data_IF_715405124942
#
_entry.id   IF_715405124942
#
_cell.length_a   1.000
_cell.length_b   1.000
_cell.length_c   1.000
_cell.angle_alpha   90.00
_cell.angle_beta   90.00
_cell.angle_gamma   90.00
#
_symmetry.space_group_name_H-M   'P 1'
#
loop_
_entity.id
_entity.type
_entity.pdbx_description
1 polymer ?
#
# COMPACT_ATOMS: atom_id res chain seq x y z
N UNK A 1 9.82 -3.32 16.72
CA UNK A 1 10.01 -2.16 15.90
C UNK A 1 12.09 -2.06 15.88
N UNK A 2 11.96 -1.55 17.08
CA UNK A 2 13.34 -1.11 17.36
C UNK A 2 14.65 -2.13 17.25
N UNK A 3 14.29 -3.67 17.37
CA UNK A 3 14.60 -4.59 17.40
C UNK A 3 15.59 -5.31 15.99
N UNK A 4 16.84 -5.76 16.20
CA UNK A 4 17.47 -5.68 14.87
C UNK A 4 17.06 -6.44 14.19
N UNK A 5 16.53 -7.81 14.40
CA UNK A 5 15.62 -8.90 13.79
C UNK A 5 14.31 -8.39 14.68
N UNK A 6 13.12 -7.74 13.92
CA UNK A 6 11.95 -8.03 14.69
C UNK A 6 11.04 -8.21 12.84
N UNK A 7 10.56 -9.12 13.07
CA UNK A 7 10.01 -10.13 12.21
C UNK A 7 8.32 -9.46 11.53
N UNK A 8 8.35 -8.27 12.83
CA UNK A 8 7.47 -7.32 11.68
C UNK A 8 7.96 -6.08 10.70
N UNK A 9 9.43 -6.29 10.26
CA UNK A 9 9.86 -4.95 9.67
C UNK A 9 9.32 -5.60 8.31
N UNK A 10 10.03 -6.75 7.61
CA UNK A 10 9.26 -7.20 6.44
C UNK A 10 8.28 -6.60 6.16
N UNK A 11 6.96 -7.16 6.73
CA UNK A 11 5.27 -6.97 6.68
C UNK A 11 5.68 -5.66 6.91
N UNK A 12 5.75 -4.35 7.70
CA UNK A 12 5.59 -3.40 7.33
C UNK A 12 6.40 -2.22 6.45
N UNK A 13 7.58 -2.90 5.62
CA UNK A 13 7.76 -2.52 4.40
C UNK A 13 6.98 -2.87 3.39
N UNK A 14 6.26 -3.97 3.32
CA UNK A 14 5.66 -4.32 2.03
C UNK A 14 3.89 -3.94 2.55
N UNK A 15 3.59 -3.16 3.48
CA UNK A 15 1.90 -2.32 3.86
C UNK A 15 2.36 -0.77 3.26
N UNK A 16 3.85 -0.40 4.12
CA UNK A 16 4.00 1.00 4.00
C UNK A 16 4.96 1.13 2.59
N UNK A 17 5.34 0.63 2.22
CA UNK A 17 5.96 0.63 0.84
C UNK A 17 4.71 1.23 -0.21
N UNK A 18 5.65 2.25 -1.35
CA UNK A 18 5.19 2.64 -2.44
C UNK A 18 3.87 2.00 -2.85
N UNK A 19 3.78 1.12 -3.33
CA UNK A 19 2.95 -0.30 -3.85
C UNK A 19 1.93 -0.72 -3.31
N UNK A 20 2.51 -1.20 -1.90
CA UNK A 20 1.64 -1.88 -1.10
C UNK A 20 0.47 -0.69 -0.35
N UNK A 21 0.99 0.19 0.12
CA UNK A 21 -0.29 1.16 0.56
C UNK A 21 -1.34 1.41 -0.27
N UNK A 22 -1.24 1.81 -1.54
CA UNK A 22 -1.64 2.35 -2.36
C UNK A 22 -2.70 0.76 -3.31
N UNK A 23 -1.95 -0.36 -3.07
CA UNK A 23 -2.63 -1.66 -3.26
C UNK A 23 -3.35 -2.20 -2.21
N UNK A 24 -3.15 -1.76 -0.82
CA UNK A 24 -4.04 -1.92 0.52
C UNK A 24 -5.24 -0.84 0.14
N UNK A 25 -4.74 0.41 0.03
CA UNK A 25 -6.08 1.23 -0.40
C UNK A 25 -7.01 0.88 -1.23
N UNK A 26 -6.81 0.14 -2.24
CA UNK A 26 -7.54 0.06 -3.63
C UNK A 26 -8.53 -1.21 -3.35
N UNK A 27 -8.17 -2.39 -2.49
CA UNK A 27 -8.28 -3.35 -1.92
C UNK A 27 -9.30 -3.33 -0.77
N UNK A 28 -9.37 -2.04 -0.34
CA UNK A 28 -10.36 -1.84 1.03
C UNK A 28 -11.81 -1.70 0.54
N UNK A 29 -11.59 -0.40 -0.65
CA UNK A 29 -13.11 -0.58 -1.31
C UNK A 29 -14.03 -1.72 -1.88
N UNK A 30 -13.17 -2.80 -1.96
CA UNK A 30 -13.73 -4.32 -2.14
C UNK A 30 -12.48 -5.14 -3.44
N UNK A 31 -13.21 -6.39 -3.69
CA UNK A 31 -12.36 -7.37 -4.41
C UNK A 31 -11.86 -6.77 -5.92
N UNK A 32 -10.94 -6.65 -6.21
CA UNK A 32 -10.43 -6.48 -7.32
C UNK A 32 -9.42 -7.55 -8.19
N UNK A 33 -9.72 -7.26 -9.67
CA UNK A 33 -8.74 -7.79 -10.61
C UNK A 33 -7.33 -7.91 -10.54
N UNK A 34 -6.41 -8.45 -11.34
CA UNK A 34 -5.00 -7.49 -11.38
C UNK A 34 -4.78 -7.06 -12.06
N UNK A 35 -6.00 -6.30 -13.44
CA UNK A 35 -5.96 -5.48 -14.49
C UNK A 35 -6.49 -3.95 -13.72
N UNK A 36 -7.67 -4.50 -12.60
CA UNK A 36 -8.07 -3.46 -12.00
C UNK A 36 -7.48 -2.91 -11.26
N UNK A 37 -6.70 -3.57 -10.38
CA UNK A 37 -5.70 -2.91 -9.57
C UNK A 37 -4.64 -2.54 -10.47
N UNK A 38 -4.19 -2.79 -11.56
CA UNK A 38 -2.91 -2.02 -12.10
C UNK A 38 -3.31 -1.02 -12.34
N UNK A 39 -4.46 -0.56 -13.27
CA UNK A 39 -5.44 0.63 -13.61
C UNK A 39 -5.31 1.72 -12.04
N UNK A 40 -5.70 1.13 -11.17
CA UNK A 40 -5.91 1.78 -9.78
C UNK A 40 -4.98 2.47 -9.59
N UNK A 41 -3.82 1.30 -9.30
CA UNK A 41 -2.50 1.91 -9.07
C UNK A 41 -2.24 2.63 -9.92
N UNK A 42 -1.79 4.08 -9.63
CA UNK A 42 -1.39 4.49 -11.04
C UNK A 42 0.05 4.62 -11.38
N UNK A 43 1.07 4.12 -12.36
CA UNK A 43 2.49 4.21 -12.55
C UNK A 43 3.09 2.91 -12.07
N UNK A 44 2.21 1.58 -11.87
CA UNK A 44 3.09 0.65 -11.41
C UNK A 44 3.13 -0.30 -12.21
N UNK A 45 4.04 -1.03 -12.35
CA UNK A 45 4.74 -1.75 -13.50
C UNK A 45 3.80 -3.65 -13.20
N UNK A 46 3.61 -4.06 -14.18
CA UNK A 46 3.02 -5.67 -13.93
C UNK A 46 3.33 -6.57 -12.77
N UNK A 47 4.93 -6.40 -12.97
CA UNK A 47 6.12 -7.27 -12.40
C UNK A 47 6.08 -6.50 -10.86
N UNK A 48 6.22 -4.98 -10.61
CA UNK A 48 6.00 -4.49 -9.15
C UNK A 48 4.62 -5.21 -8.38
N UNK A 49 3.56 -5.13 -9.67
CA UNK A 49 2.36 -5.51 -9.22
C UNK A 49 2.09 -7.02 -8.60
N UNK A 50 2.44 -7.70 -9.53
CA UNK A 50 2.82 -9.00 -8.91
C UNK A 50 3.84 -9.15 -7.55
N UNK A 51 4.77 -8.85 -7.53
CA UNK A 51 6.02 -9.03 -6.58
C UNK A 51 4.72 -8.24 -5.08
N UNK A 52 4.40 -6.99 -5.52
CA UNK A 52 3.69 -6.57 -4.30
C UNK A 52 2.77 -7.56 -3.79
N UNK A 53 1.76 -8.01 -4.71
CA UNK A 53 0.10 -9.10 -4.57
C UNK A 53 1.06 -10.47 -4.04
N UNK A 54 2.26 -10.52 -4.10
CA UNK A 54 3.21 -12.13 -3.46
C UNK A 54 3.32 -11.55 -2.04
N UNK A 55 3.95 -10.39 -1.87
CA UNK A 55 4.46 -10.48 -1.01
C UNK A 55 2.97 -10.26 0.32
N UNK A 56 2.01 -9.42 -0.25
CA UNK A 56 1.28 -9.58 0.73
C UNK A 56 0.59 -10.98 0.94
N UNK A 57 0.06 -11.42 0.14
CA UNK A 57 -0.38 -13.01 0.25
C UNK A 57 0.43 -13.78 0.88
N UNK A 58 1.42 -13.52 0.80
CA UNK A 58 2.12 -14.35 1.82
C UNK A 58 2.39 -14.27 3.35
N UNK A 59 2.33 -12.70 3.44
CA UNK A 59 2.15 -11.93 4.26
C UNK A 59 0.32 -12.08 5.46
N UNK A 60 -0.26 -13.11 4.05
CA UNK A 60 -1.58 -12.94 4.95
C UNK A 60 -2.46 -11.96 5.05
N UNK A 61 -2.32 -10.64 4.38
CA UNK A 61 -2.91 -9.71 4.05
C UNK A 61 -4.21 -9.91 2.77
N UNK A 62 -3.89 -10.43 1.68
CA UNK A 62 -4.63 -10.66 0.52
C UNK A 62 -4.22 -11.48 0.66
N UNK A 63 -6.02 -11.76 -0.01
CA UNK A 63 -6.24 -13.33 -0.44
C UNK A 63 -6.69 -13.64 -1.73
N UNK A 64 -5.83 -14.20 -2.70
CA UNK A 64 -6.03 -14.73 -3.97
C UNK A 64 -6.89 -16.02 -4.52
N UNK A 65 -8.05 -15.52 -5.18
CA UNK A 65 -8.97 -16.77 -5.70
C UNK A 65 -9.00 -16.19 -7.24
N UNK A 66 -8.47 -17.75 -7.38
CA UNK A 66 -9.06 -18.57 -8.79
C UNK A 66 -10.11 -18.53 -9.00
N UNK A 67 -10.91 -17.94 -9.82
CA UNK A 67 -12.13 -18.48 -10.28
C UNK A 67 -12.42 -19.06 -11.49
N UNK A 68 -12.91 -20.47 -11.70
CA UNK A 68 -13.03 -20.95 -12.61
C UNK A 68 -14.28 -20.46 -14.15
N UNK A 69 -14.26 -19.25 -13.86
CA UNK A 69 -14.92 -18.53 -15.36
C UNK A 69 -14.17 -19.36 -16.75
N UNK A 70 -14.97 -19.23 -17.76
CA UNK A 70 -14.71 -18.45 -19.47
C UNK A 70 -15.04 -17.59 -19.71
N UNK A 71 -13.78 -16.38 -19.57
CA UNK A 71 -12.03 -16.78 -19.90
C UNK A 71 -11.95 -16.95 -18.23
N UNK A 72 -10.75 -17.37 -17.26
CA UNK A 72 -10.49 -17.75 -15.93
C UNK A 72 -10.53 -16.88 -15.50
N UNK A 73 -10.33 -16.62 -14.38
CA UNK A 73 -9.99 -15.50 -13.70
C UNK A 73 -9.40 -15.11 -12.12
N UNK A 74 -8.81 -13.98 -11.80
CA UNK A 74 -8.06 -14.10 -10.16
C UNK A 74 -8.34 -12.68 -9.75
N UNK A 75 -9.19 -12.72 -8.82
CA UNK A 75 -9.60 -12.09 -8.08
C UNK A 75 -8.43 -11.83 -6.30
N UNK A 76 -8.14 -10.99 -6.29
CA UNK A 76 -7.71 -10.44 -4.81
C UNK A 76 -8.99 -9.62 -4.08
N UNK A 77 -8.92 -10.18 -2.86
CA UNK A 77 -9.49 -9.18 -1.65
C UNK A 77 -8.64 -9.18 -0.13
N UNK A 78 -8.84 -8.38 0.53
CA UNK A 78 -8.42 -7.75 1.71
C UNK A 78 -8.66 -9.31 2.78
N UNK A 79 -7.60 -10.15 3.90
CA UNK A 79 -8.08 -10.74 4.49
C UNK A 79 -8.86 -10.39 6.03
N UNK A 80 -9.46 -10.59 6.54
CA UNK A 80 -9.82 -9.68 7.91
C UNK A 80 -8.58 -9.11 8.53
N UNK A 81 -7.25 -9.83 8.69
CA UNK A 81 -6.25 -8.62 8.76
C UNK A 81 -5.63 -7.73 7.88
N UNK A 82 -6.14 -7.88 6.69
CA UNK A 82 -5.56 -7.10 5.81
C UNK A 82 -6.28 -5.81 5.71
N UNK A 83 -7.56 -5.94 6.29
CA UNK A 83 -8.81 -4.76 6.36
C UNK A 83 -8.27 -4.02 7.58
N UNK A 84 -8.17 -5.06 8.77
CA UNK A 84 -7.66 -4.21 9.79
C UNK A 84 -6.25 -3.01 9.80
N UNK A 85 -5.06 -3.84 8.81
CA UNK A 85 -4.40 -3.14 8.50
C UNK A 85 -4.31 -2.20 8.12
N UNK A 86 -5.22 -2.20 6.55
CA UNK A 86 -5.74 -0.98 5.55
C UNK A 86 -6.67 0.49 6.00
N UNK A 87 -7.07 -0.56 6.92
CA UNK A 87 -7.98 0.34 8.08
C UNK A 87 -7.26 1.58 8.83
N UNK A 88 -6.53 1.44 9.41
CA UNK A 88 -5.08 1.82 10.16
C UNK A 88 -4.00 2.91 9.10
N UNK A 89 -3.81 2.04 7.77
CA UNK A 89 -2.89 3.13 7.18
C UNK A 89 -3.54 4.14 6.15
N UNK A 90 -5.18 3.60 6.14
CA UNK A 90 -6.02 4.65 5.44
C UNK A 90 -5.77 6.05 6.63
N UNK A 91 -6.22 5.70 7.40
CA UNK A 91 -6.31 6.60 8.54
C UNK A 91 -4.88 7.46 8.51
N UNK A 92 -3.82 6.90 8.44
CA UNK A 92 -2.41 7.70 8.33
C UNK A 92 -2.35 8.60 7.65
N UNK A 93 -2.81 7.57 6.11
CA UNK A 93 -2.63 8.70 5.01
C UNK A 93 -3.58 9.92 4.97
N UNK A 94 -5.00 9.59 5.21
CA UNK A 94 -5.70 10.96 5.26
C UNK A 94 -5.35 11.73 6.53
N UNK A 95 -4.63 11.82 7.39
CA UNK A 95 -3.79 12.36 8.20
C UNK A 95 -2.63 13.49 7.52
N UNK A 96 -1.91 12.59 7.48
CA UNK A 96 -1.06 13.19 6.36
C UNK A 96 -1.37 13.94 5.01
N UNK A 97 -2.41 13.96 4.43
CA UNK A 97 -3.24 14.17 3.51
C UNK A 97 -3.80 15.72 3.90
N UNK A 98 -4.10 15.85 4.94
CA UNK A 98 -4.98 16.64 5.82
C UNK A 98 -3.69 17.95 6.28
N UNK A 99 -2.75 17.30 6.01
CA UNK A 99 -1.47 17.98 6.96
C UNK A 99 -0.47 19.06 5.87
N UNK A 100 -0.94 18.48 4.59
CA UNK A 100 -0.15 18.48 3.91
C UNK A 100 0.71 20.34 3.79
N UNK A 101 0.01 21.20 3.82
CA UNK A 101 0.05 22.58 4.14
C UNK A 101 0.72 23.25 5.19
N UNK A 102 0.98 22.59 6.27
CA UNK A 102 1.85 22.81 7.48
C UNK A 102 3.25 22.12 7.77
N UNK A 103 2.95 20.57 6.60
CA UNK A 103 4.50 20.06 5.76
C UNK A 103 5.02 20.89 4.77
N UNK A 104 4.53 21.47 3.83
CA UNK A 104 4.65 22.27 2.52
C UNK A 104 5.70 23.99 3.37
N UNK A 105 4.83 24.12 4.39
CA UNK A 105 5.67 25.35 5.39
C UNK A 105 6.50 25.03 5.31
N UNK A 106 6.51 23.89 6.39
CA UNK A 106 7.98 23.27 6.92
C UNK A 106 8.98 23.30 5.98
N UNK A 107 8.82 22.71 5.12
CA UNK A 107 9.58 22.36 3.86
C UNK A 107 9.77 24.16 3.56
N UNK A 108 9.70 24.74 3.10
CA UNK A 108 9.52 25.79 2.61
C UNK A 108 10.86 26.76 3.45
N UNK A 109 10.61 26.70 4.84
CA UNK A 109 11.03 27.67 6.09
C UNK A 109 12.83 26.33 6.25
N UNK A 110 12.60 25.21 6.26
CA UNK A 110 13.97 24.27 5.69
C UNK A 110 14.74 24.84 4.73
N UNK A 111 14.11 24.80 3.91
CA UNK A 111 14.88 25.08 2.52
C UNK A 111 15.81 26.77 2.27
N UNK A 112 14.83 27.64 2.99
CA UNK A 112 14.89 29.09 2.91
C UNK A 112 16.17 29.44 4.38
N UNK A 113 16.06 28.62 5.04
CA UNK A 113 17.36 28.45 5.92
C UNK A 113 18.41 27.40 5.81
N UNK A 114 18.60 26.75 4.76
CA UNK A 114 19.65 25.85 4.50
C UNK A 114 20.34 27.14 2.82
N UNK A 115 19.15 27.09 2.22
CA UNK A 115 19.72 28.32 1.10
C UNK A 115 20.35 29.54 1.17
N UNK A 116 20.40 29.71 2.61
CA UNK A 116 21.17 31.19 2.94
C UNK A 116 22.21 30.99 3.63
N UNK A 117 22.93 29.19 3.68
CA UNK A 117 23.84 29.29 3.81
C UNK A 117 24.89 29.01 2.86
#
# INVERSE_FOLDING_TARGET
MFAKVCPSRGTLEHVTGRWGALTLGALHEGSLRFNELRRRVDGVSEKMLSQTLHALERDGLVHREAQPTNPPRVDYELTPLGHEVAGRLLALIQCVEGSMDAVLEARRRYDETRGAR
#
